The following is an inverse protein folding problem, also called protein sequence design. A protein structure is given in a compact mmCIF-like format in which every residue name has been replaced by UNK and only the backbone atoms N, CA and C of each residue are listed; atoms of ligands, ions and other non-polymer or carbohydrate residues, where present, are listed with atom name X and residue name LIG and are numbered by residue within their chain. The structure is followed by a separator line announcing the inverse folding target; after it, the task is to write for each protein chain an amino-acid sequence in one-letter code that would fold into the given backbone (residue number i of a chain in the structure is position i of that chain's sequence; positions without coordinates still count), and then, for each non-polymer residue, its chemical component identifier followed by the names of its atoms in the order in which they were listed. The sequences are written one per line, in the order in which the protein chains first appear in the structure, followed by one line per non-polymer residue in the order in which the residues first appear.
data_IF_012324147924
#
_entry.id   IF_012324147924
#
_cell.length_a   1.000
_cell.length_b   1.000
_cell.length_c   1.000
_cell.angle_alpha   90.00
_cell.angle_beta   90.00
_cell.angle_gamma   90.00
#
_symmetry.space_group_name_H-M   'P 1'
#
loop_
_entity.id
_entity.type
_entity.pdbx_description
1 polymer ?
#
# COMPACT_ATOMS: atom_id res chain seq x y z
N UNK A 1 8.15 1.87 8.65
CA UNK A 1 7.98 1.39 7.41
C UNK A 1 6.53 2.15 6.29
N UNK A 2 5.61 2.45 7.49
CA UNK A 2 4.43 3.25 7.01
C UNK A 2 4.73 4.28 6.22
N UNK A 3 5.18 4.69 6.52
CA UNK A 3 5.81 6.13 5.01
C UNK A 3 5.80 5.75 4.18
N UNK A 4 6.12 5.03 3.68
CA UNK A 4 6.06 5.15 2.12
C UNK A 4 4.58 4.75 1.31
N UNK A 5 4.11 3.60 1.98
CA UNK A 5 2.58 3.24 1.47
C UNK A 5 2.10 4.67 1.72
N UNK A 6 2.22 6.20 2.83
CA UNK A 6 1.39 6.98 2.93
C UNK A 6 2.24 8.11 1.51
N UNK A 7 3.57 8.07 1.57
CA UNK A 7 3.56 9.53 0.82
C UNK A 7 3.35 8.73 -0.63
N UNK A 8 3.03 7.62 -0.96
CA UNK A 8 2.81 6.70 -2.74
C UNK A 8 1.48 7.44 -2.28
N UNK A 9 0.48 7.13 -1.46
CA UNK A 9 -0.84 7.62 -1.52
C UNK A 9 -1.11 9.04 -2.00
N UNK A 10 -0.33 9.81 -1.23
CA UNK A 10 -0.55 11.06 -1.34
C UNK A 10 0.11 11.85 -2.54
N UNK A 11 1.51 11.37 -3.19
CA UNK A 11 2.09 11.82 -4.30
C UNK A 11 1.13 11.14 -6.01
N UNK A 12 0.44 10.60 -5.48
CA UNK A 12 -0.30 9.82 -6.32
C UNK A 12 -1.34 10.87 -6.78
N UNK A 13 -2.16 11.02 -5.93
CA UNK A 13 -2.88 12.24 -6.06
C UNK A 13 -2.51 13.68 -6.80
N UNK A 14 -1.34 13.99 -6.38
CA UNK A 14 -0.88 14.88 -7.42
C UNK A 14 -0.33 14.83 -8.36
N UNK A 15 0.23 13.45 -9.01
CA UNK A 15 0.34 13.11 -10.11
C UNK A 15 -0.27 12.66 -10.70
N UNK A 16 -2.09 11.96 -10.90
CA UNK A 16 -3.26 11.86 -11.46
C UNK A 16 -3.01 12.63 -12.68
N UNK A 17 -3.19 14.23 -12.51
CA UNK A 17 -2.99 15.27 -13.45
C UNK A 17 -2.25 14.76 -14.95
N UNK A 18 -0.91 14.86 -14.41
CA UNK A 18 0.46 14.51 -15.64
C UNK A 18 0.30 13.26 -15.97
N UNK A 19 -0.08 11.91 -15.25
CA UNK A 19 0.28 10.99 -16.06
C UNK A 19 -1.45 10.66 -16.67
N UNK A 20 -2.37 11.23 -16.72
CA UNK A 20 -3.32 11.45 -17.73
C UNK A 20 -3.06 12.27 -18.38
N UNK A 21 -2.87 13.37 -18.54
CA UNK A 21 -1.64 13.51 -20.08
C UNK A 21 -1.07 13.53 -20.67
N UNK A 22 -0.30 11.89 -20.14
CA UNK A 22 0.39 11.29 -20.60
C UNK A 22 -0.48 10.27 -21.43
N UNK A 23 -1.13 9.87 -20.80
CA UNK A 23 -2.15 8.82 -21.62
C UNK A 23 -3.23 8.64 -22.23
N UNK A 24 -3.71 10.32 -22.26
CA UNK A 24 -4.50 10.88 -23.65
C UNK A 24 -6.13 10.33 -22.79
N UNK A 25 -6.56 10.12 -21.69
CA UNK A 25 -7.79 9.60 -21.37
C UNK A 25 -7.98 9.83 -19.92
N UNK A 26 -8.82 10.97 -20.06
CA UNK A 26 -9.48 11.72 -18.34
C UNK A 26 -10.26 10.22 -17.58
N UNK A 27 -11.17 9.95 -18.54
CA UNK A 27 -11.59 8.73 -17.98
C UNK A 27 -11.00 7.40 -17.50
N UNK A 28 -10.24 7.23 -17.29
CA UNK A 28 -9.16 6.30 -16.94
C UNK A 28 -8.20 6.65 -15.49
N UNK A 29 -8.70 8.10 -14.94
CA UNK A 29 -7.70 8.30 -13.89
C UNK A 29 -8.00 7.73 -12.30
N UNK A 30 -9.80 7.66 -12.41
CA UNK A 30 -9.96 6.99 -11.67
C UNK A 30 -9.89 5.44 -10.94
N UNK A 31 -9.61 4.87 -12.15
CA UNK A 31 -8.87 3.49 -12.07
C UNK A 31 -7.62 3.52 -11.27
N UNK A 32 -6.89 4.55 -11.34
CA UNK A 32 -5.78 4.43 -11.05
C UNK A 32 -5.61 4.23 -9.43
N UNK A 33 -6.51 5.17 -8.88
CA UNK A 33 -6.54 4.80 -7.27
C UNK A 33 -7.58 4.14 -6.90
N UNK A 34 -8.57 3.58 -7.57
CA UNK A 34 -9.04 2.41 -7.33
C UNK A 34 -8.75 1.06 -7.44
N UNK A 35 -7.71 0.59 -8.26
CA UNK A 35 -6.70 -0.80 -8.40
C UNK A 35 -5.93 -0.98 -6.95
N UNK A 36 -5.41 0.48 -6.34
CA UNK A 36 -4.68 0.54 -5.65
C UNK A 36 -5.44 -0.33 -4.31
N UNK A 37 -6.72 0.95 -4.45
CA UNK A 37 -7.77 0.74 -2.62
C UNK A 37 -8.01 -0.57 -3.09
N UNK A 38 -8.77 -1.17 -4.36
CA UNK A 38 -8.99 -3.03 -4.91
C UNK A 38 -7.96 -3.63 -3.71
N UNK A 39 -6.87 -3.28 -4.17
CA UNK A 39 -5.59 -4.20 -3.59
C UNK A 39 -5.05 -3.85 -2.44
N UNK A 40 -5.41 -2.94 -1.65
CA UNK A 40 -4.82 -2.74 -0.57
C UNK A 40 -6.18 -3.57 0.57
N UNK A 41 -7.66 -3.45 0.37
CA UNK A 41 -8.87 -4.00 0.38
C UNK A 41 -9.06 -5.58 0.60
N UNK A 42 -8.54 -5.98 -0.55
CA UNK A 42 -7.83 -7.38 -0.94
C UNK A 42 -7.21 -8.38 0.19
N UNK A 43 -6.10 -7.26 0.45
CA UNK A 43 -5.14 -7.35 1.33
C UNK A 43 -5.52 -7.74 2.85
N UNK A 44 -5.80 -7.27 3.16
CA UNK A 44 -6.74 -6.58 4.42
C UNK A 44 -7.14 -8.33 5.09
N UNK A 45 -8.19 -8.80 4.53
CA UNK A 45 -8.33 -10.29 5.38
C UNK A 45 -7.78 -10.91 5.50
N UNK A 46 -5.98 -11.01 4.59
CA UNK A 46 -5.23 -12.22 3.83
C UNK A 46 -3.79 -11.60 5.43
N UNK A 47 -3.97 -10.33 5.58
CA UNK A 47 -2.88 -10.29 6.30
C UNK A 47 -2.45 -10.84 7.52
N UNK A 48 -3.24 -10.68 8.29
CA UNK A 48 -3.79 -11.46 9.81
C UNK A 48 -3.21 -12.84 9.48
N UNK A 49 -3.51 -13.70 8.82
CA UNK A 49 -3.23 -15.24 8.55
C UNK A 49 -1.91 -15.15 7.52
N UNK A 50 -1.36 -14.38 7.04
CA UNK A 50 -0.03 -14.49 6.67
C UNK A 50 0.82 -13.65 7.66
N UNK A 51 0.57 -12.62 8.80
CA UNK A 51 1.40 -12.58 10.14
C UNK A 51 1.48 -13.94 10.37
N UNK A 52 0.29 -14.67 11.11
CA UNK A 52 0.43 -15.95 11.73
C UNK A 52 1.18 -16.81 11.56
N UNK A 53 1.23 -17.30 9.54
CA UNK A 53 2.24 -18.15 9.48
C UNK A 53 3.50 -18.22 9.08
N UNK A 54 3.84 -17.03 8.88
CA UNK A 54 5.10 -16.37 8.12
C UNK A 54 5.53 -15.44 8.81
N UNK A 55 5.20 -15.54 10.28
CA UNK A 55 5.67 -14.48 11.19
C UNK A 55 5.82 -12.97 11.02
N UNK A 56 4.93 -12.30 11.95
CA UNK A 56 4.96 -10.89 11.59
C UNK A 56 6.41 -10.15 10.81
N UNK A 57 7.89 -10.47 11.18
CA UNK A 57 8.87 -9.70 10.76
C UNK A 57 9.18 -10.63 9.48
N UNK A 58 8.75 -11.98 8.67
CA UNK A 58 9.44 -11.50 7.63
C UNK A 58 8.02 -11.51 6.59
N UNK A 59 6.57 -11.82 6.72
CA UNK A 59 5.75 -10.90 6.79
C UNK A 59 5.50 -9.71 6.10
N UNK A 60 5.99 -8.68 7.13
CA UNK A 60 6.38 -7.04 6.76
C UNK A 60 7.31 -6.96 5.70
N UNK A 61 8.28 -7.98 5.50
CA UNK A 61 9.79 -8.28 4.37
C UNK A 61 9.13 -8.16 3.28
N UNK A 62 8.19 -9.86 3.61
CA UNK A 62 8.07 -10.19 2.33
C UNK A 62 6.89 -8.62 1.58
N UNK A 63 5.87 -8.41 1.95
CA UNK A 63 5.27 -6.77 1.86
C UNK A 63 5.70 -6.04 1.30
N UNK A 64 6.87 -5.43 2.07
CA UNK A 64 7.91 -4.91 1.21
C UNK A 64 8.41 -4.69 0.30
N UNK A 65 9.11 -6.30 -0.21
CA UNK A 65 9.64 -6.61 -1.27
C UNK A 65 8.77 -6.80 -2.83
N UNK A 66 7.02 -7.08 -1.97
CA UNK A 66 6.28 -7.03 -3.25
C UNK A 66 5.92 -5.86 -3.41
N UNK A 67 5.85 -4.69 -2.67
CA UNK A 67 5.77 -2.93 -2.89
C UNK A 67 7.00 -2.42 -3.55
N UNK A 68 8.12 -2.56 -3.37
CA UNK A 68 9.35 -2.36 -4.34
C UNK A 68 9.06 -2.83 -5.41
N UNK A 69 8.95 -4.15 -5.74
CA UNK A 69 7.84 -4.79 -7.55
C UNK A 69 7.35 -3.60 -7.93
N UNK A 70 6.43 -3.37 -7.23
CA UNK A 70 5.14 -2.99 -7.58
C UNK A 70 5.18 -1.24 -8.15
N UNK A 71 6.58 -0.57 -7.22
CA UNK A 71 6.93 0.18 -7.75
C UNK A 71 7.51 0.49 -9.13
N UNK A 72 8.64 -0.20 -8.83
CA UNK A 72 9.62 -0.09 -10.34
C UNK A 72 8.65 -0.56 -11.28
N UNK A 73 7.36 -1.71 -11.56
CA UNK A 73 6.72 -1.55 -12.68
C UNK A 73 6.01 -0.63 -12.94
N UNK A 74 5.33 0.13 -11.78
CA UNK A 74 4.45 1.86 -12.24
C UNK A 74 6.16 2.62 -12.86
N UNK A 75 7.05 2.91 -12.08
CA UNK A 75 8.34 3.40 -12.60
C UNK A 75 8.63 3.23 -13.94
N UNK A 76 8.39 2.30 -14.19
CA UNK A 76 9.35 1.62 -16.03
C UNK A 76 7.55 1.09 -16.89
N UNK A 77 6.19 1.50 -16.49
CA UNK A 77 5.73 1.57 -17.18
C UNK A 77 5.72 2.06 -18.32
N UNK A 78 5.09 1.99 -19.48
CA UNK A 78 4.92 2.72 -21.02
C UNK A 78 3.72 2.39 -21.15
N UNK A 79 2.32 1.46 -20.77
CA UNK A 79 1.53 1.34 -21.18
C UNK A 79 0.80 1.56 -19.79
N UNK A 80 -0.74 1.78 -19.55
CA UNK A 80 -1.61 2.38 -18.48
C UNK A 80 -2.14 1.17 -17.94
N UNK A 81 -1.99 -0.52 -18.87
CA UNK A 81 -2.69 -1.50 -18.61
C UNK A 81 -1.63 -1.74 -17.08
N UNK A 82 -0.06 -1.57 -17.70
CA UNK A 82 1.27 -2.02 -16.75
C UNK A 82 1.32 -0.95 -15.67
N UNK A 83 0.61 0.24 -15.23
CA UNK A 83 0.73 1.33 -14.42
C UNK A 83 -0.26 0.13 -13.15
N UNK A 84 -1.56 0.48 -14.11
CA UNK A 84 -2.35 -0.23 -13.24
C UNK A 84 -2.58 -1.69 -12.30
N UNK A 85 -2.05 -2.55 -13.00
CA UNK A 85 -1.24 -3.50 -12.35
C UNK A 85 -0.22 -3.49 -10.92
N UNK A 86 0.58 -3.02 -11.72
CA UNK A 86 2.05 -1.98 -10.61
C UNK A 86 1.39 -1.57 -10.03
N UNK A 87 0.07 -0.97 -9.54
CA UNK A 87 -1.06 -0.08 -8.66
C UNK A 87 -1.47 -1.22 -7.78
N UNK A 88 -2.12 -2.05 -8.49
CA UNK A 88 -2.96 -3.47 -7.54
C UNK A 88 -2.32 -3.91 -6.87
N UNK A 89 -0.55 -4.57 -7.21
CA UNK A 89 0.52 -4.83 -6.54
C UNK A 89 0.91 -3.98 -5.44
N UNK A 90 1.10 -2.76 -5.78
CA UNK A 90 1.35 -1.46 -4.38
C UNK A 90 0.61 -1.78 -3.46
N UNK A 91 -1.02 -1.71 -3.78
CA UNK A 91 -1.96 -1.56 -2.80
C UNK A 91 -1.64 -3.00 -1.94
N UNK A 92 -1.66 -4.05 -3.14
CA UNK A 92 -1.90 -5.41 -1.92
C UNK A 92 -0.63 -5.31 -0.70
N UNK A 93 0.27 -4.85 -1.44
CA UNK A 93 1.73 -4.95 -0.63
C UNK A 93 1.39 -3.53 1.02
N UNK A 94 0.73 -2.96 0.59
CA UNK A 94 0.51 -1.91 1.16
C UNK A 94 -0.51 -2.10 2.23
N UNK A 95 -1.57 -3.18 2.44
CA UNK A 95 -2.77 -2.74 2.98
C UNK A 95 -1.92 -4.31 3.96
N UNK A 96 -1.10 -5.16 3.62
CA UNK A 96 -0.70 -6.30 4.18
C UNK A 96 0.65 -5.05 5.44
N UNK A 97 0.91 -4.68 4.50
CA UNK A 97 1.79 -3.64 5.74
C UNK A 97 1.29 -3.09 6.85
N UNK A 98 0.33 -1.97 6.18
CA UNK A 98 -0.64 -1.44 7.50
C UNK A 98 -0.81 -2.63 8.52
N UNK A 99 -1.82 -3.42 8.15
CA UNK A 99 -2.03 -4.55 8.77
C UNK A 99 -1.56 -5.54 10.03
N UNK A 100 0.07 -5.68 9.74
CA UNK A 100 1.25 -6.38 10.11
C UNK A 100 2.04 -5.06 11.01
N UNK A 101 1.91 -3.63 10.72
CA UNK A 101 2.38 -2.67 11.88
C UNK A 101 1.45 -2.96 12.73
N UNK A 102 -0.07 -2.79 12.59
CA UNK A 102 -1.00 -2.09 13.28
C UNK A 102 -0.81 -2.98 14.55
N UNK A 103 -0.81 -5.01 14.08
CA UNK A 103 -0.57 -5.93 14.63
C UNK A 103 1.02 -6.25 16.18
N UNK A 104 1.76 -5.66 15.33
CA UNK A 104 2.99 -5.05 16.12
C UNK A 104 2.92 -4.04 17.19
N UNK A 105 1.91 -3.14 16.91
CA UNK A 105 2.00 -1.65 17.84
C UNK A 105 0.84 -2.72 18.90
N UNK A 106 0.17 -3.20 18.23
CA UNK A 106 -1.26 -3.95 19.35
C UNK A 106 -0.27 -4.81 20.52
N UNK A 107 0.97 -5.58 20.16
CA UNK A 107 1.71 -6.84 20.62
C UNK A 107 2.53 -5.52 21.57
N UNK A 108 2.94 -4.75 21.18
CA UNK A 108 4.36 -3.75 21.61
C UNK A 108 3.95 -3.03 22.73
N UNK A 109 2.48 -2.62 22.66
CA UNK A 109 2.27 -1.05 23.44
C UNK A 109 1.06 -1.63 24.26
N UNK A 110 1.34 -1.35 25.57
CA UNK A 110 0.23 -1.27 26.40
C UNK A 110 -0.90 -0.71 26.21
N UNK A 111 -2.23 -1.15 26.78
CA UNK A 111 -3.55 -0.21 26.63
C UNK A 111 -3.67 0.69 27.01
N UNK A 112 -2.76 1.46 28.03
CA UNK A 112 -2.59 3.04 28.16
C UNK A 112 -1.64 3.75 27.15
N UNK A 113 -0.76 3.43 26.68
CA UNK A 113 0.03 4.23 25.73
C UNK A 113 -0.42 4.34 24.27
N UNK A 114 -1.41 3.31 23.97
CA UNK A 114 -1.73 3.51 22.71
C UNK A 114 -2.66 4.71 22.28
N UNK A 115 -3.13 5.41 23.15
CA UNK A 115 -3.17 7.13 22.48
C UNK A 115 -2.64 7.45 21.94
N UNK A 116 -1.46 7.92 22.90
CA UNK A 116 0.09 8.31 22.09
C UNK A 116 0.64 7.50 21.09
N UNK A 117 0.81 6.07 20.98
CA UNK A 117 1.08 5.88 19.71
C UNK A 117 0.03 6.43 18.60
N UNK A 118 -0.83 5.95 18.59
CA UNK A 118 -1.88 6.68 17.50
C UNK A 118 -1.59 8.25 16.97
N UNK A 119 -1.29 9.25 18.09
CA UNK A 119 -1.14 11.04 17.91
C UNK A 119 -0.18 10.83 17.27
N UNK A 120 0.98 10.18 17.58
CA UNK A 120 2.16 9.90 16.77
C UNK A 120 2.27 9.22 15.47
N UNK A 121 1.28 8.05 15.25
CA UNK A 121 1.39 7.86 13.97
C UNK A 121 0.34 9.03 12.63
N UNK A 122 -0.42 9.94 13.96
CA UNK A 122 -0.97 10.66 13.01
C UNK A 122 -0.28 12.02 12.65
N UNK A 123 0.13 12.53 13.53
CA UNK A 123 1.77 13.35 13.51
C UNK A 123 2.59 12.97 11.85
N UNK A 124 3.17 11.94 12.60
CA UNK A 124 3.56 11.08 10.91
C UNK A 124 2.74 11.09 9.45
N UNK A 125 1.49 11.01 9.45
CA UNK A 125 0.83 10.68 8.70
C UNK A 125 0.58 12.12 7.58
N UNK A 126 0.39 13.35 8.57
CA UNK A 126 0.31 15.13 8.56
C UNK A 126 1.50 15.14 7.46
N UNK A 127 3.19 15.10 8.01
CA UNK A 127 3.87 14.82 7.91
C UNK A 127 3.92 14.23 6.21
N UNK A 128 3.97 13.12 6.17
CA UNK A 128 4.00 12.17 4.62
C UNK A 128 3.11 12.95 3.64
N UNK A 129 1.73 13.53 4.01
CA UNK A 129 0.29 14.10 3.18
C UNK A 129 1.84 15.74 2.83
N UNK A 130 2.28 16.15 3.60
CA UNK A 130 2.52 17.22 3.37
C UNK A 130 4.21 17.10 2.22
N UNK A 131 4.70 15.93 2.66
CA UNK A 131 6.24 16.08 2.25
C UNK A 131 5.20 15.14 0.73
N UNK A 132 4.63 14.10 0.45
CA UNK A 132 4.13 13.24 -0.39
C UNK A 132 3.56 14.43 -1.57
N UNK A 133 2.96 15.52 -1.60
CA UNK A 133 2.52 16.61 -2.15
C UNK A 133 3.95 17.45 -2.85
N UNK A 134 4.56 18.00 -2.03
CA UNK A 134 6.06 18.58 -2.34
C UNK A 134 6.81 17.79 -3.07
N UNK A 135 7.00 16.43 -2.84
CA UNK A 135 7.82 15.30 -3.62
C UNK A 135 7.62 14.98 -4.62
N UNK A 136 6.01 14.75 -5.20
CA UNK A 136 5.02 14.46 -6.35
C UNK A 136 5.64 15.41 -7.44
N UNK A 137 5.09 16.55 -6.81
CA UNK A 137 5.04 17.52 -7.33
C UNK A 137 6.22 18.30 -8.00
N UNK A 138 7.28 18.42 -7.13
CA UNK A 138 8.32 18.81 -7.68
C UNK A 138 9.14 18.02 -8.40
N UNK A 139 9.08 16.89 -8.12
CA UNK A 139 9.66 15.89 -9.50
C UNK A 139 9.39 15.91 -10.58
N UNK A 140 8.03 15.94 -10.82
CA UNK A 140 7.04 15.80 -11.62
C UNK A 140 7.65 17.36 -12.58
N UNK A 141 8.09 18.24 -12.00
CA UNK A 141 8.02 19.28 -13.34
C UNK A 141 9.30 19.01 -13.44
N UNK A 142 10.26 18.91 -12.89
CA UNK A 142 11.71 18.79 -13.09
C UNK A 142 12.35 17.48 -14.40
N UNK A 143 11.70 16.51 -13.83
CA UNK A 143 12.09 15.37 -14.36
C UNK A 143 10.93 14.13 -14.91
N UNK A 144 9.89 14.48 -15.02
CA UNK A 144 8.94 14.04 -15.04
C UNK A 144 8.36 12.83 -14.34
N UNK A 145 7.22 11.94 -14.01
CA UNK A 145 6.15 11.80 -13.02
C UNK A 145 6.67 10.50 -12.58
N UNK A 146 7.62 9.35 -14.17
CA UNK A 146 7.59 8.18 -13.78
C UNK A 146 9.20 7.97 -12.61
N UNK A 147 9.71 9.44 -12.60
CA UNK A 147 11.16 9.35 -11.72
C UNK A 147 10.73 9.76 -10.20
N UNK A 148 9.16 9.88 -9.92
CA UNK A 148 8.64 10.24 -8.35
C UNK A 148 8.81 8.66 -7.90
N UNK A 149 8.34 7.72 -8.75
CA UNK A 149 8.29 5.95 -8.64
C UNK A 149 9.42 5.54 -8.57
N UNK A 150 10.54 5.89 -9.30
CA UNK A 150 11.81 5.12 -9.48
C UNK A 150 12.92 5.58 -8.34
N UNK A 151 12.33 6.88 -7.83
CA UNK A 151 13.80 7.22 -6.58
C UNK A 151 13.15 7.10 -5.70
N UNK A 152 11.77 6.60 -5.54
CA UNK A 152 11.62 5.47 -3.95
C UNK A 152 11.66 4.59 -4.01
N UNK A 153 11.87 3.66 -5.03
CA UNK A 153 12.21 2.35 -4.95
C UNK A 153 13.31 2.20 -4.12
N UNK A 154 14.50 2.67 -4.65
CA UNK A 154 15.65 2.57 -3.98
C UNK A 154 15.67 3.04 -2.17
N UNK A 155 15.13 4.56 -1.76
CA UNK A 155 14.56 4.94 -0.86
C UNK A 155 14.44 3.95 0.02
N UNK A 156 13.02 3.28 -0.48
CA UNK A 156 12.50 2.48 0.34
C UNK A 156 13.34 1.08 0.45
N UNK A 157 13.92 0.83 -0.48
CA UNK A 157 14.76 -0.31 -0.16
C UNK A 157 16.19 -0.14 1.14
N UNK A 158 16.65 0.81 1.43
CA UNK A 158 17.43 1.53 2.26
C UNK A 158 16.98 1.39 3.55
N UNK A 159 15.65 2.17 3.71
CA UNK A 159 14.30 2.06 4.99
C UNK A 159 14.08 0.33 5.22
N UNK A 160 13.77 -0.21 4.82
CA UNK A 160 13.75 -1.22 4.72
C UNK A 160 14.81 -1.96 5.53
N UNK A 161 16.14 -2.51 4.81
CA UNK A 161 17.17 -2.86 5.36
C UNK A 161 17.51 -2.30 6.90
N UNK A 162 17.57 -0.88 7.44
CA UNK A 162 17.59 -0.11 8.08
C UNK A 162 16.92 -1.17 9.43
N UNK A 163 14.98 -0.91 8.77
CA UNK A 163 14.25 -1.20 9.62
C UNK A 163 14.28 -2.86 9.93
N UNK A 164 15.22 -3.90 8.63
CA UNK A 164 15.50 -5.36 9.21
C UNK A 164 16.39 -5.54 10.60
N UNK A 165 17.77 -4.30 10.55
CA UNK A 165 18.92 -4.07 10.94
C UNK A 165 18.69 -3.83 12.53
N UNK A 166 17.36 -3.04 12.78
CA UNK A 166 17.11 -2.21 13.70
C UNK A 166 15.75 -3.41 14.66
N UNK A 167 14.80 -4.16 13.94
CA UNK A 167 13.97 -4.13 14.50
C UNK A 167 14.21 -5.89 14.99
N UNK A 168 14.10 -5.87 16.33
CA UNK A 168 14.54 -7.30 16.86
C UNK A 168 13.27 -7.36 17.34
N UNK A 169 12.27 -8.24 15.94
CA UNK A 169 10.58 -8.95 16.61
C UNK A 169 10.52 -10.40 17.39
N UNK A 170 10.48 -10.58 18.51
CA UNK A 170 10.51 -12.15 18.91
C UNK A 170 9.66 -12.91 17.78
N UNK A 171 10.61 -13.97 17.19
CA UNK A 171 9.90 -14.99 16.59
C UNK A 171 8.54 -15.70 16.99
N UNK A 172 7.54 -15.45 17.35
CA UNK A 172 6.23 -16.32 17.53
C UNK A 172 6.76 -17.58 16.88
N UNK A 173 6.20 -18.58 17.47
CA UNK A 173 6.68 -19.72 16.53
C UNK A 173 4.85 -19.78 15.44
N UNK A 174 5.66 -20.21 14.20
CA UNK A 174 4.93 -20.22 13.12
C UNK A 174 4.10 -21.52 13.67
N UNK A 175 2.55 -21.05 13.62
CA UNK A 175 1.72 -22.29 13.39
C UNK A 175 0.88 -22.56 12.39
N UNK A 176 1.88 -23.48 11.31
CA UNK A 176 1.17 -23.83 9.71
C UNK A 176 -0.12 -24.97 10.10
N UNK A 177 -0.56 -24.96 11.49
CA UNK A 177 -2.18 -25.49 11.45
C UNK A 177 -3.19 -24.62 11.53
N UNK A 178 -2.83 -23.36 11.72
CA UNK A 178 -3.60 -22.16 11.84
C UNK A 178 -3.96 -22.13 9.85
N UNK A 179 -3.38 -22.61 8.74
CA UNK A 179 -3.52 -22.53 7.48
C UNK A 179 -4.93 -23.06 7.07
N UNK A 180 -5.03 -24.05 7.84
CA UNK A 180 -6.32 -25.09 7.86
C UNK A 180 -7.60 -24.90 8.47
N UNK A 181 -7.60 -23.76 9.68
CA UNK A 181 -8.63 -23.28 9.80
C UNK A 181 -8.82 -21.89 9.23
N UNK A 182 -8.81 -21.35 8.15
CA UNK A 182 -8.97 -20.57 7.31
C UNK A 182 -10.59 -20.28 6.91
N UNK A 183 -11.74 -19.79 7.38
CA UNK A 183 -12.91 -19.52 6.34
C UNK A 183 -12.20 -18.86 5.29
N UNK A 184 -12.04 -19.83 3.98
CA UNK A 184 -11.60 -19.33 2.40
C UNK A 184 -13.07 -18.35 2.03
N UNK A 185 -13.99 -19.23 2.61
CA UNK A 185 -15.09 -18.65 1.97
C UNK A 185 -15.36 -17.32 2.41
N UNK A 186 -15.52 -17.00 3.67
CA UNK A 186 -15.77 -15.81 4.45
C UNK A 186 -14.82 -14.70 3.54
N UNK A 187 -13.49 -15.03 3.58
CA UNK A 187 -12.02 -13.89 2.82
C UNK A 187 -12.69 -13.23 1.37
N UNK A 188 -13.00 -14.64 0.68
CA UNK A 188 -13.28 -14.55 -0.26
C UNK A 188 -15.02 -13.50 -0.58
N UNK A 189 -15.55 -13.53 0.19
CA UNK A 189 -16.88 -13.21 0.05
C UNK A 189 -16.91 -12.04 0.38
N UNK A 190 -16.35 -11.14 1.60
CA UNK A 190 -15.95 -10.45 1.99
C UNK A 190 -14.90 -9.43 0.80
N UNK A 191 -14.13 -9.73 -0.08
CA UNK A 191 -13.28 -9.65 -0.80
C UNK A 191 -14.10 -9.20 -2.14
N UNK A 192 -15.11 -9.99 -2.65
CA UNK A 192 -16.07 -9.61 -3.68
C UNK A 192 -16.99 -8.50 -3.20
N UNK A 193 -17.29 -8.55 -1.93
CA UNK A 193 -18.44 -7.62 -1.46
C UNK A 193 -17.63 -6.56 -2.13
N UNK A 194 -16.34 -5.60 -1.74
CA UNK A 194 -15.66 -4.65 -1.62
C UNK A 194 -15.46 -4.57 -2.69
N UNK A 195 -14.77 -5.79 -3.57
CA UNK A 195 -14.72 -5.21 -5.24
C UNK A 195 -15.75 -4.76 -6.00
N UNK A 196 -17.11 -5.71 -5.85
CA UNK A 196 -18.37 -5.37 -6.31
C UNK A 196 -18.67 -3.65 -5.97
N UNK A 197 -18.43 -3.42 -4.72
CA UNK A 197 -18.92 -1.97 -4.40
C UNK A 197 -18.21 -0.76 -4.67
N UNK A 198 -17.17 -0.84 -4.69
CA UNK A 198 -16.13 -0.27 -5.23
C UNK A 198 -16.22 -0.25 -7.00
N UNK A 199 -16.32 -1.28 -7.57
CA UNK A 199 -16.96 -1.19 -9.26
C UNK A 199 -18.07 -0.50 -9.64
N UNK A 200 -19.60 -0.84 -8.54
CA UNK A 200 -21.01 -0.14 -8.37
C UNK A 200 -20.78 1.42 -8.10
N UNK A 201 -20.10 1.82 -7.55
CA UNK A 201 -19.55 3.19 -7.22
C UNK A 201 -18.95 4.29 -8.77
N UNK A 202 -17.85 3.26 -9.38
CA UNK A 202 -17.45 3.75 -10.17
C UNK A 202 -17.73 3.88 -11.08
N UNK A 203 -18.81 2.79 -11.47
CA UNK A 203 -19.71 2.75 -12.49
C UNK A 203 -20.99 3.58 -12.74
N UNK A 204 -21.31 4.13 -11.23
CA UNK A 204 -22.48 5.10 -11.32
C UNK A 204 -22.16 6.31 -11.47
N UNK A 205 -20.69 6.75 -11.45
CA UNK A 205 -20.18 8.05 -11.74
C UNK A 205 -20.00 8.48 -13.75
N UNK A 206 -19.93 7.44 -14.20
CA UNK A 206 -19.88 7.62 -15.18
C UNK A 206 -20.72 7.36 -16.18
N UNK A 207 -22.34 7.33 -15.52
CA UNK A 207 -23.88 7.17 -16.29
C UNK A 207 -24.49 8.57 -16.26
N UNK A 208 -23.92 9.59 -15.25
CA UNK A 208 -24.08 10.78 -15.48
C UNK A 208 -23.45 12.05 -16.33
N UNK A 209 -23.05 11.89 -17.07
CA UNK A 209 -21.78 12.78 -17.42
C UNK A 209 -22.13 12.32 -19.35
#
# INVERSE_FOLDING_TARGET
MLVFPLLDETMIEILLAPISASFVSLSNLSWMATTYLIGMSASNPLSGHLADVLGRRSCLMASVTIFITGTLICGLSTRLWILLLGRSIQGFASGIMRSVVSFIETDLVTVRNRGITEAVGGILFGVCLAVGGLYGGGINDTIGWKWSFLIQAPITVVLAVGAWLITRIPRRKSDISSLRRLNYVGGIAILLAIVLFLLGLQSGGNTHS
#
